data_IF_753270678469
#
_entry.id   IF_753270678469
#
_cell.length_a   1.000
_cell.length_b   1.000
_cell.length_c   1.000
_cell.angle_alpha   90.00
_cell.angle_beta   90.00
_cell.angle_gamma   90.00
#
_symmetry.space_group_name_H-M   'P 1'
#
loop_
_entity.id
_entity.type
_entity.pdbx_description
1 polymer ?
#
# COMPACT_ATOMS: atom_id res chain seq x y z
N UNK A 1 24.23 17.50 8.61
CA UNK A 1 22.66 17.84 8.78
C UNK A 1 22.02 18.12 9.85
N UNK A 2 22.06 18.42 11.53
CA UNK A 2 21.51 18.13 12.34
C UNK A 2 20.51 18.73 12.76
N UNK A 3 19.51 17.57 11.75
CA UNK A 3 18.08 17.98 12.23
C UNK A 3 17.38 17.03 13.23
N UNK A 4 17.42 18.02 14.57
CA UNK A 4 16.85 16.62 15.26
C UNK A 4 15.17 16.45 14.98
N UNK A 5 14.80 15.19 15.10
CA UNK A 5 13.26 14.94 14.54
C UNK A 5 12.55 14.46 16.00
N UNK A 6 11.78 15.50 16.69
CA UNK A 6 11.37 14.93 18.29
C UNK A 6 10.38 13.88 18.05
N UNK A 7 10.16 13.81 16.98
CA UNK A 7 9.01 12.83 16.44
C UNK A 7 9.68 10.80 16.95
N UNK A 8 10.85 11.28 16.57
CA UNK A 8 11.36 10.13 16.70
C UNK A 8 11.44 9.31 18.30
N UNK A 9 11.30 9.58 19.30
CA UNK A 9 11.47 9.46 20.76
C UNK A 9 10.17 9.24 21.23
N UNK A 10 9.04 9.09 20.13
CA UNK A 10 8.03 9.02 20.48
C UNK A 10 7.46 7.44 19.63
N UNK A 11 6.88 6.65 20.39
CA UNK A 11 6.02 5.25 20.36
C UNK A 11 4.81 5.88 19.52
N UNK A 12 4.46 4.41 18.94
CA UNK A 12 2.54 4.55 18.49
C UNK A 12 1.75 4.47 19.79
N UNK A 13 2.16 4.26 20.64
CA UNK A 13 1.79 3.92 21.59
C UNK A 13 0.76 5.64 22.76
N UNK A 14 2.53 6.32 22.39
CA UNK A 14 2.53 7.36 23.16
C UNK A 14 1.85 8.92 22.06
N UNK A 15 2.04 8.61 20.83
CA UNK A 15 1.62 9.11 19.75
C UNK A 15 -0.55 8.94 20.34
N UNK A 16 -1.31 8.00 20.14
CA UNK A 16 -2.03 7.72 20.18
C UNK A 16 -2.78 8.28 21.10
N UNK A 17 -2.27 7.82 22.29
CA UNK A 17 -2.71 8.01 23.93
C UNK A 17 -2.30 9.46 24.29
N UNK A 18 -1.87 10.35 23.43
CA UNK A 18 -1.59 12.01 23.10
C UNK A 18 -2.81 12.34 22.64
N UNK A 19 -3.50 11.53 21.31
CA UNK A 19 -4.78 12.10 20.31
C UNK A 19 -5.92 11.74 21.36
N UNK A 20 -5.95 10.64 22.10
CA UNK A 20 -7.28 10.55 22.97
C UNK A 20 -7.44 11.48 23.90
N UNK A 21 -5.67 11.89 24.81
CA UNK A 21 -6.04 12.38 25.67
C UNK A 21 -6.58 14.47 25.34
N UNK A 22 -6.65 14.29 24.13
CA UNK A 22 -6.20 15.90 23.55
C UNK A 22 -7.57 16.11 23.03
N UNK A 23 -8.67 14.86 22.21
CA UNK A 23 -9.03 14.33 21.76
C UNK A 23 -9.19 15.09 20.03
N UNK A 24 -7.68 14.61 19.59
CA UNK A 24 -7.37 15.07 18.40
C UNK A 24 -7.84 14.06 17.22
N UNK A 25 -8.21 14.77 16.48
CA UNK A 25 -8.59 14.20 14.84
C UNK A 25 -7.54 13.57 14.83
N UNK A 26 -8.13 11.88 13.92
CA UNK A 26 -6.86 11.39 13.17
C UNK A 26 -7.32 10.64 11.70
N UNK A 27 -6.56 9.94 10.84
CA UNK A 27 -7.49 10.04 9.53
C UNK A 27 -7.76 8.60 9.84
N UNK A 28 -9.21 8.81 9.14
CA UNK A 28 -10.23 8.01 9.07
C UNK A 28 -9.34 6.25 8.93
N UNK A 29 -8.29 6.51 7.63
CA UNK A 29 -7.38 4.93 7.76
C UNK A 29 -7.44 4.31 8.41
N UNK A 30 -7.10 4.41 9.54
CA UNK A 30 -6.52 3.74 10.82
C UNK A 30 -7.65 3.10 11.18
N UNK A 31 -8.99 3.17 10.65
CA UNK A 31 -10.29 3.13 11.80
C UNK A 31 -10.64 1.84 11.18
N UNK A 32 -11.11 0.72 11.38
CA UNK A 32 -12.11 -0.09 10.70
C UNK A 32 -13.16 -0.21 9.44
N UNK A 33 -13.54 0.74 9.94
CA UNK A 33 -14.31 1.65 8.91
C UNK A 33 -14.79 3.27 8.90
N UNK A 34 -14.48 4.20 8.23
CA UNK A 34 -14.17 5.32 8.24
C UNK A 34 -15.15 5.83 10.36
N UNK A 35 -14.74 6.36 10.87
CA UNK A 35 -14.77 7.16 12.43
C UNK A 35 -15.33 5.91 12.94
N UNK A 36 -14.85 4.61 13.01
CA UNK A 36 -15.19 3.25 13.62
C UNK A 36 -14.35 3.85 15.46
N UNK A 37 -13.60 4.78 15.02
CA UNK A 37 -12.91 5.06 16.55
C UNK A 37 -11.58 3.97 17.13
N UNK A 38 -11.54 2.83 16.20
CA UNK A 38 -10.98 1.45 16.61
C UNK A 38 -9.18 1.31 16.25
N UNK A 39 -9.47 1.96 15.42
CA UNK A 39 -8.08 1.93 14.99
C UNK A 39 -7.06 0.32 14.23
N UNK A 40 -8.06 -0.54 14.04
CA UNK A 40 -7.80 -2.03 13.53
C UNK A 40 -7.47 -1.75 11.84
N UNK A 41 -6.91 -0.88 11.17
CA UNK A 41 -7.00 -1.16 10.11
C UNK A 41 -5.11 -0.61 9.54
N UNK A 42 -5.31 0.48 8.70
CA UNK A 42 -3.77 0.29 7.97
C UNK A 42 -3.11 1.00 9.30
N UNK A 43 -1.53 0.74 9.39
CA UNK A 43 -0.55 0.86 10.23
C UNK A 43 -0.31 2.17 9.83
N UNK A 44 -0.30 2.76 8.33
CA UNK A 44 0.58 3.84 8.55
C UNK A 44 -0.19 4.56 7.13
N UNK A 45 -0.97 5.69 7.25
CA UNK A 45 -1.59 6.48 6.24
C UNK A 45 -0.09 7.03 5.29
N UNK A 46 -0.19 6.39 4.32
CA UNK A 46 0.68 6.29 3.18
C UNK A 46 -0.55 7.04 1.78
N UNK A 47 0.25 7.15 0.57
CA UNK A 47 -0.39 7.42 -0.38
C UNK A 47 -1.04 6.51 -1.52
N UNK A 48 -1.62 5.28 -0.61
CA UNK A 48 -2.22 4.46 -1.39
C UNK A 48 -2.06 3.02 -1.87
N UNK A 49 -0.33 3.16 -2.10
CA UNK A 49 -0.22 1.25 -1.95
C UNK A 49 1.06 1.12 -1.49
N UNK A 50 1.42 1.68 -0.07
CA UNK A 50 2.94 1.60 0.43
C UNK A 50 3.32 0.38 0.42
N UNK A 51 4.24 0.48 -0.79
CA UNK A 51 4.98 -1.30 -1.01
C UNK A 51 5.95 -1.10 0.21
N UNK A 52 6.21 -0.20 1.05
CA UNK A 52 7.45 -0.18 2.39
C UNK A 52 6.44 -0.61 3.22
N UNK A 53 5.06 -0.92 3.28
CA UNK A 53 4.21 -1.05 4.72
C UNK A 53 3.91 -2.48 4.77
N UNK A 54 3.17 -2.99 5.91
CA UNK A 54 3.21 -5.01 6.05
C UNK A 54 2.63 -5.19 5.28
N UNK A 55 2.64 -6.88 4.77
CA UNK A 55 2.10 -7.29 3.82
C UNK A 55 0.70 -6.75 4.17
N UNK A 56 -0.22 -7.06 4.72
CA UNK A 56 -1.45 -7.02 5.86
C UNK A 56 -1.91 -5.51 5.05
N UNK A 57 -1.05 -4.51 5.72
CA UNK A 57 -1.27 -2.89 4.81
C UNK A 57 -1.49 -3.21 3.05
N UNK A 58 -0.51 -3.71 2.71
CA UNK A 58 -0.12 -4.25 1.02
C UNK A 58 -1.78 -4.61 0.36
N UNK A 59 -2.08 -5.67 1.20
CA UNK A 59 -3.50 -6.34 0.90
C UNK A 59 -4.73 -5.40 1.13
N UNK A 60 -4.78 -4.92 1.85
CA UNK A 60 -5.83 -3.58 2.54
C UNK A 60 -5.62 -2.39 1.10
N UNK A 61 -4.05 -2.15 0.87
CA UNK A 61 -4.23 -0.77 -0.07
C UNK A 61 -4.75 -1.43 -1.57
N UNK A 62 -4.24 -2.68 -2.28
CA UNK A 62 -4.32 -3.46 -3.27
C UNK A 62 -6.06 -3.43 -3.52
N UNK A 63 -6.81 -3.86 -2.21
CA UNK A 63 -8.28 -3.83 -2.08
C UNK A 63 -8.99 -3.06 -2.10
N UNK A 64 -8.31 -1.83 -1.95
CA UNK A 64 -8.43 -0.12 -1.54
C UNK A 64 -8.80 1.08 -3.02
N UNK A 65 -7.79 0.09 -3.50
CA UNK A 65 -7.40 1.22 -4.94
C UNK A 65 -6.97 -0.08 -5.42
N UNK A 66 -8.15 -0.62 -6.17
CA UNK A 66 -8.15 -1.58 -7.42
C UNK A 66 -7.88 -0.85 -8.80
N UNK A 67 -7.80 0.36 -9.04
CA UNK A 67 -7.47 0.42 -10.13
C UNK A 67 -6.11 1.16 -10.42
N UNK A 68 -5.87 1.76 -9.35
CA UNK A 68 -4.07 2.09 -8.96
C UNK A 68 -3.54 0.64 -8.77
N UNK A 69 -4.04 -0.69 -7.92
CA UNK A 69 -2.72 -1.86 -8.16
C UNK A 69 -2.81 -2.28 -9.61
N UNK A 70 -3.92 -2.44 -10.59
CA UNK A 70 -4.32 -3.20 -11.25
C UNK A 70 -3.15 -2.53 -12.40
N UNK A 71 -2.93 -0.98 -12.40
CA UNK A 71 -1.98 -0.08 -12.99
C UNK A 71 -0.44 -0.09 -12.80
N UNK A 72 -0.28 -0.50 -11.48
CA UNK A 72 1.12 -1.09 -10.99
C UNK A 72 1.68 -2.39 -11.44
N UNK A 73 0.43 -3.47 -11.57
CA UNK A 73 0.93 -4.70 -11.78
C UNK A 73 1.11 -4.86 -13.25
N UNK A 74 0.39 -3.57 -14.15
CA UNK A 74 0.48 -3.75 -15.93
C UNK A 74 2.36 -3.07 -16.03
N UNK A 75 2.45 -2.20 -14.93
CA UNK A 75 4.03 -1.59 -14.51
C UNK A 75 4.74 -2.83 -14.51
N UNK A 76 4.65 -3.32 -13.96
CA UNK A 76 5.47 -4.79 -13.35
C UNK A 76 5.38 -5.78 -14.41
N UNK A 77 4.49 -5.91 -15.29
CA UNK A 77 4.46 -7.04 -16.51
C UNK A 77 4.85 -6.39 -17.49
N UNK A 78 5.07 -5.07 -17.40
CA UNK A 78 5.70 -5.01 -18.72
C UNK A 78 7.30 -4.54 -18.77
N UNK A 79 7.68 -4.33 -17.34
CA UNK A 79 9.05 -3.61 -16.76
C UNK A 79 9.72 -4.84 -16.41
N UNK A 80 8.85 -5.70 -15.84
CA UNK A 80 9.75 -7.28 -15.67
C UNK A 80 10.10 -6.97 -14.30
N UNK A 81 9.87 -6.02 -13.57
CA UNK A 81 10.24 -5.44 -12.35
C UNK A 81 9.19 -5.42 -11.14
N UNK A 82 9.73 -5.72 -9.75
CA UNK A 82 9.05 -5.71 -8.35
C UNK A 82 9.26 -4.32 -8.12
N UNK A 83 7.60 -3.68 -7.64
CA UNK A 83 8.37 -2.53 -6.55
C UNK A 83 8.17 -2.97 -5.14
N UNK A 84 7.87 -4.47 -4.95
CA UNK A 84 8.62 -5.19 -3.75
C UNK A 84 8.98 -6.63 -4.31
N UNK A 85 10.11 -6.73 -3.12
CA UNK A 85 11.50 -8.17 -3.71
C UNK A 85 10.77 -9.48 -3.04
N UNK A 86 9.60 -9.11 -2.56
CA UNK A 86 9.27 -10.70 -1.79
C UNK A 86 7.55 -11.32 -2.69
N UNK A 87 6.77 -9.69 -3.28
CA UNK A 87 5.95 -9.98 -3.73
C UNK A 87 5.18 -9.57 -5.23
N UNK A 88 4.69 -9.64 -6.18
CA UNK A 88 3.94 -9.14 -7.09
C UNK A 88 2.26 -8.45 -6.58
N UNK A 89 2.41 -7.23 -7.44
CA UNK A 89 1.13 -6.46 -7.46
C UNK A 89 0.19 -7.64 -7.91
N UNK A 90 -0.07 -8.10 -8.94
CA UNK A 90 -0.81 -8.82 -9.49
C UNK A 90 -1.14 -10.20 -8.26
N UNK A 91 -0.20 -10.64 -7.37
CA UNK A 91 -0.17 -11.17 -6.30
C UNK A 91 -0.93 -11.02 -5.18
N UNK A 92 -0.82 -9.95 -4.76
CA UNK A 92 -1.43 -8.78 -4.13
C UNK A 92 -2.71 -8.68 -4.25
N UNK A 93 -3.26 -8.29 -5.54
CA UNK A 93 -4.44 -8.28 -5.90
C UNK A 93 -5.04 -9.64 -5.74
N UNK A 94 -4.71 -10.79 -6.31
CA UNK A 94 -5.14 -12.19 -6.10
C UNK A 94 -5.66 -12.43 -4.53
N UNK A 95 -4.81 -12.44 -3.78
CA UNK A 95 -4.71 -12.72 -2.57
C UNK A 95 -5.81 -11.52 -1.89
N UNK A 96 -5.86 -9.96 -2.50
CA UNK A 96 -6.60 -9.07 -0.99
C UNK A 96 -8.27 -9.95 -1.63
N UNK A 97 -8.27 -10.75 -2.68
CA UNK A 97 -9.73 -11.20 -2.75
C UNK A 97 -10.35 -12.43 -2.42
N UNK A 98 -9.50 -12.68 -1.63
CA UNK A 98 -9.54 -13.95 -0.79
C UNK A 98 -10.55 -13.60 0.31
N UNK A 99 -11.54 -14.69 0.84
CA UNK A 99 -12.41 -14.70 2.14
C UNK A 99 -11.76 -14.13 3.48
N UNK A 100 -10.71 -14.53 3.68
CA UNK A 100 -10.02 -14.72 4.96
C UNK A 100 -8.75 -12.96 4.69
N UNK A 101 -9.03 -12.35 3.60
CA UNK A 101 -8.19 -10.84 3.35
C UNK A 101 -8.69 -10.12 4.13
N UNK A 102 -8.09 -9.22 5.01
CA UNK A 102 -8.36 -7.84 5.41
C UNK A 102 -9.25 -7.03 4.43
N UNK A 103 -10.75 -6.84 4.83
CA UNK A 103 -11.58 -5.98 4.11
C UNK A 103 -10.54 -4.36 3.69
N UNK A 104 -11.08 -4.09 2.54
CA UNK A 104 -10.67 -2.45 2.01
C UNK A 104 -11.49 -1.43 3.29
N UNK A 105 -12.27 -1.46 3.34
CA UNK A 105 -13.40 -0.25 4.62
C UNK A 105 -14.04 0.18 3.18
N UNK A 106 -13.27 1.79 3.02
CA UNK A 106 -13.46 2.44 2.07
C UNK A 106 -13.20 1.95 0.74
N UNK A 107 -13.23 1.89 -0.27
CA UNK A 107 -13.05 1.65 -2.00
C UNK A 107 -12.92 3.15 -2.37
N UNK A 108 -11.61 3.26 -2.80
CA UNK A 108 -11.88 4.62 -3.67
C UNK A 108 -11.09 3.67 -4.87
N UNK A 109 -12.71 4.75 -6.11
CA UNK A 109 -13.11 3.71 -7.48
C UNK A 109 -12.25 4.65 -8.36
N UNK A 110 -10.93 5.83 -8.01
CA UNK A 110 -10.60 6.22 -8.95
C UNK A 110 -11.13 7.29 -9.79
N UNK A 111 -12.18 7.72 -9.71
CA UNK A 111 -13.53 8.25 -11.27
C UNK A 111 -12.62 9.33 -11.79
N UNK A 112 -11.88 10.16 -11.00
CA UNK A 112 -11.41 11.49 -11.29
C UNK A 112 -11.01 11.38 -12.15
N UNK A 113 -10.91 13.02 -13.42
CA UNK A 113 -10.03 12.99 -14.03
C UNK A 113 -8.53 13.39 -13.96
N UNK A 114 -8.53 13.35 -12.51
CA UNK A 114 -6.63 13.13 -12.53
C UNK A 114 -6.57 11.84 -12.45
N UNK A 115 -7.03 10.84 -12.31
CA UNK A 115 -6.79 9.77 -11.87
C UNK A 115 -6.58 9.40 -14.13
N UNK A 116 -7.46 9.25 -14.99
CA UNK A 116 -7.56 9.03 -15.88
C UNK A 116 -6.18 9.65 -16.38
N UNK A 117 -5.92 11.18 -16.25
CA UNK A 117 -4.66 11.48 -16.43
C UNK A 117 -2.99 10.96 -16.11
N UNK A 118 -3.05 10.48 -15.49
CA UNK A 118 -1.95 9.65 -14.76
C UNK A 118 -1.90 8.63 -15.00
N UNK A 119 -3.13 7.70 -15.78
CA UNK A 119 -3.39 6.33 -15.93
C UNK A 119 -2.63 6.58 -17.38
N UNK A 120 -3.08 7.61 -18.40
CA UNK A 120 -2.21 7.52 -19.91
C UNK A 120 -1.25 7.76 -19.60
N UNK A 121 -0.75 8.70 -18.86
CA UNK A 121 0.67 9.25 -19.20
C UNK A 121 1.62 7.79 -18.90
N UNK A 122 1.35 6.86 -17.77
CA UNK A 122 1.74 5.84 -17.60
C UNK A 122 2.01 5.10 -18.48
N UNK A 123 0.70 4.74 -19.26
CA UNK A 123 0.50 3.85 -20.42
C UNK A 123 1.77 4.19 -21.72
N UNK A 124 1.68 5.26 -21.73
CA UNK A 124 2.20 6.49 -23.14
C UNK A 124 3.71 6.26 -22.64
N UNK A 125 4.15 6.18 -21.31
CA UNK A 125 5.13 5.75 -20.71
C UNK A 125 6.22 4.49 -21.02
N UNK A 126 4.90 3.53 -20.76
CA UNK A 126 4.99 2.51 -20.88
C UNK A 126 5.56 1.61 -22.59
N UNK A 127 5.32 2.17 -23.42
CA UNK A 127 5.50 2.44 -24.89
C UNK A 127 7.16 2.64 -25.52
N UNK A 128 7.86 3.32 -24.30
CA UNK A 128 8.64 3.58 -24.18
C UNK A 128 10.28 2.84 -23.71
N UNK A 129 10.84 2.51 -24.30
CA UNK A 129 12.31 2.07 -24.30
C UNK A 129 12.27 2.37 -22.53
N UNK A 130 12.96 1.47 -21.40
CA UNK A 130 12.99 1.51 -19.96
C UNK A 130 14.24 2.66 -20.58
N UNK A 131 14.42 4.07 -19.32
CA UNK A 131 15.77 4.35 -19.14
C UNK A 131 16.69 4.00 -18.41
N UNK A 132 16.39 2.30 -17.66
CA UNK A 132 17.05 1.95 -17.28
C UNK A 132 16.54 0.66 -16.93
N UNK A 133 17.30 -0.52 -16.78
CA UNK A 133 17.56 -1.90 -17.16
C UNK A 133 16.64 -2.37 -16.03
N UNK A 134 15.81 -3.17 -15.47
CA UNK A 134 15.72 -3.91 -14.38
C UNK A 134 16.68 -5.02 -14.18
N UNK A 135 17.02 -4.55 -13.04
CA UNK A 135 18.13 -6.25 -12.37
C UNK A 135 17.67 -6.73 -11.61
N UNK A 136 16.21 -6.84 -11.28
CA UNK A 136 15.67 -7.29 -9.61
C UNK A 136 14.99 -8.53 -10.11
N UNK A 137 14.79 -8.91 -11.27
CA UNK A 137 13.52 -10.20 -11.64
C UNK A 137 14.23 -11.29 -12.21
N UNK A 138 15.61 -11.92 -12.13
CA UNK A 138 16.45 -12.87 -12.68
C UNK A 138 17.14 -13.50 -11.38
N UNK A 139 15.98 -14.43 -10.56
CA UNK A 139 16.80 -15.53 -9.81
C UNK A 139 16.14 -15.55 -8.60
N UNK A 140 14.91 -14.83 -7.87
CA UNK A 140 15.31 -15.00 -6.29
C UNK A 140 13.52 -15.95 -6.43
N UNK A 141 13.28 -17.50 -6.37
CA UNK A 141 12.38 -17.98 -6.04
C UNK A 141 10.96 -17.93 -5.14
N UNK A 142 10.12 -18.16 -5.07
CA UNK A 142 8.68 -17.82 -4.29
C UNK A 142 9.04 -18.21 -3.00
N UNK A 143 9.19 -16.77 -2.15
CA UNK A 143 9.56 -17.47 -0.61
C UNK A 143 9.00 -17.79 -0.49
N UNK A 144 8.73 -19.11 0.56
CA UNK A 144 7.65 -20.15 1.12
C UNK A 144 6.85 -18.77 1.89
N UNK A 145 5.51 -18.95 1.97
CA UNK A 145 4.38 -18.17 2.71
C UNK A 145 4.33 -18.37 3.88
N UNK A 146 4.98 -17.87 4.77
CA UNK A 146 4.85 -17.96 6.35
C UNK A 146 3.05 -17.94 6.44
N UNK A 147 2.61 -18.43 6.76
CA UNK A 147 1.37 -18.42 7.78
C UNK A 147 1.00 -17.18 8.32
N UNK A 148 0.48 -16.33 8.17
CA UNK A 148 0.33 -15.20 9.23
C UNK A 148 -0.58 -15.78 10.68
N UNK A 149 0.27 -15.82 11.62
CA UNK A 149 -0.58 -15.44 12.81
C UNK A 149 -1.18 -14.87 13.33
N UNK A 150 -2.67 -14.87 13.37
CA UNK A 150 -3.22 -13.97 13.57
C UNK A 150 -3.73 -14.00 15.14
N UNK A 151 -2.58 -13.40 15.70
CA UNK A 151 -3.03 -12.78 17.29
C UNK A 151 -3.52 -11.37 17.65
#
# INVERSE_FOLDING_TARGET
MDEWPPAKDWTREQVRGLHDEKGLDYHWCYDSEPGAGNRLRTTHCSCSNCFLASRRDSLIGAARRPRAAALIAHVEEVRGDSFRPDIRMRDLIELSRRPDAPRPGVVIEDEGPGFDRMERRVLEALRLEPRRLSRLSVSAPPRELRPVSIA
#
